data_IF_224458521804
#
_entry.id   IF_224458521804
#
_cell.length_a   1.000
_cell.length_b   1.000
_cell.length_c   1.000
_cell.angle_alpha   90.00
_cell.angle_beta   90.00
_cell.angle_gamma   90.00
#
_symmetry.space_group_name_H-M   'P 1'
#
loop_
_entity.id
_entity.type
_entity.pdbx_description
1 polymer ?
#
# COMPACT_ATOMS: atom_id res chain seq x y z
N UNK A 1 32.63 -33.47 12.42
CA UNK A 1 34.16 -33.75 12.29
C UNK A 1 34.48 -32.06 12.71
N UNK A 2 34.64 -31.93 13.99
CA UNK A 2 35.40 -30.27 14.22
C UNK A 2 36.47 -30.89 14.92
N UNK A 3 37.76 -29.72 14.59
CA UNK A 3 39.24 -29.86 15.13
C UNK A 3 39.33 -29.11 16.39
N UNK A 4 40.01 -30.03 17.48
CA UNK A 4 40.46 -29.17 18.97
C UNK A 4 41.42 -28.92 18.62
N UNK A 5 42.14 -27.77 18.80
CA UNK A 5 43.11 -27.23 19.29
C UNK A 5 43.77 -26.91 20.89
N UNK A 6 44.81 -27.28 21.11
CA UNK A 6 45.10 -27.05 23.06
C UNK A 6 45.73 -25.91 22.67
N UNK A 7 45.74 -25.29 23.89
CA UNK A 7 46.90 -24.39 24.61
C UNK A 7 47.56 -24.56 25.96
N UNK A 8 48.68 -24.44 25.48
CA UNK A 8 49.44 -24.59 27.06
C UNK A 8 49.87 -24.05 27.54
N UNK A 9 49.87 -24.28 29.11
CA UNK A 9 50.02 -23.33 30.31
C UNK A 9 51.12 -22.65 30.16
N UNK A 10 51.36 -21.86 30.56
CA UNK A 10 52.82 -21.06 30.95
C UNK A 10 52.67 -19.87 32.41
N UNK A 11 53.87 -20.31 32.92
CA UNK A 11 53.99 -20.42 34.35
C UNK A 11 54.58 -18.83 34.73
N UNK A 12 53.84 -18.13 36.22
CA UNK A 12 54.05 -17.33 37.40
C UNK A 12 55.28 -16.50 36.90
N UNK A 13 55.38 -14.96 37.22
CA UNK A 13 56.46 -14.34 38.13
C UNK A 13 55.63 -13.34 39.08
N UNK A 14 56.14 -13.02 40.24
CA UNK A 14 55.73 -12.33 41.18
C UNK A 14 56.27 -10.70 40.98
N UNK A 15 55.50 -10.01 41.48
CA UNK A 15 55.50 -8.68 42.39
C UNK A 15 54.25 -8.19 43.08
N UNK A 16 54.00 -8.43 44.19
CA UNK A 16 53.81 -7.68 45.72
C UNK A 16 54.98 -6.55 45.80
N UNK A 17 54.74 -5.64 46.32
CA UNK A 17 54.09 -5.32 47.29
C UNK A 17 53.06 -3.46 47.43
N UNK A 18 52.61 -3.00 48.01
CA UNK A 18 52.38 -2.55 49.41
C UNK A 18 51.14 -2.64 49.72
N UNK A 19 50.88 -2.60 51.74
CA UNK A 19 50.17 -2.16 52.34
C UNK A 19 49.62 -0.94 52.49
N UNK A 20 48.23 -0.66 52.77
CA UNK A 20 47.99 0.23 53.99
C UNK A 20 46.85 0.68 54.28
N UNK A 21 46.70 -0.91 55.46
CA UNK A 21 46.01 -0.84 56.92
C UNK A 21 46.16 0.81 57.38
N UNK A 22 44.89 0.83 57.71
CA UNK A 22 44.59 2.29 58.43
C UNK A 22 43.90 1.59 59.84
N UNK A 23 45.06 1.01 60.95
CA UNK A 23 44.28 0.81 62.37
C UNK A 23 43.56 1.99 63.27
N UNK A 24 42.42 2.32 63.84
CA UNK A 24 42.17 3.33 64.70
C UNK A 24 42.82 2.39 66.22
N UNK A 25 43.20 3.62 67.53
CA UNK A 25 43.86 3.07 68.29
C UNK A 25 42.66 3.02 69.41
N UNK A 26 43.21 2.23 70.45
CA UNK A 26 42.55 1.87 71.65
C UNK A 26 42.81 2.88 72.96
N UNK A 27 41.62 3.46 73.72
CA UNK A 27 42.20 3.48 75.45
C UNK A 27 41.09 3.64 75.88
N UNK A 28 40.94 2.70 76.63
CA UNK A 28 40.46 2.34 77.67
C UNK A 28 40.10 2.69 78.93
N UNK A 29 39.49 3.19 79.59
CA UNK A 29 39.04 3.31 80.97
C UNK A 29 37.83 3.17 81.86
N UNK A 30 37.36 2.37 82.54
CA UNK A 30 35.79 2.44 83.37
C UNK A 30 36.34 3.50 84.48
N UNK A 31 35.84 4.08 85.31
CA UNK A 31 34.69 3.71 85.88
C UNK A 31 33.91 5.24 86.72
N UNK A 32 32.82 4.64 87.68
CA UNK A 32 32.10 3.90 88.01
C UNK A 32 30.67 4.68 88.23
N UNK A 33 29.56 4.19 88.58
CA UNK A 33 28.06 4.62 88.90
C UNK A 33 28.18 5.71 89.80
N UNK A 34 27.04 6.55 89.83
CA UNK A 34 25.65 6.94 90.65
C UNK A 34 24.40 6.60 90.50
N UNK A 35 23.83 6.32 90.95
CA UNK A 35 22.41 5.96 91.58
C UNK A 35 21.06 6.80 92.07
N UNK A 36 20.61 7.29 90.82
CA UNK A 36 18.90 7.52 90.87
C UNK A 36 18.29 7.17 90.25
N UNK A 37 17.52 6.51 90.69
CA UNK A 37 15.79 5.74 90.25
C UNK A 37 15.02 6.93 90.33
N UNK A 38 14.35 7.10 89.37
CA UNK A 38 13.09 7.85 88.64
C UNK A 38 12.70 6.83 88.06
N UNK A 39 11.18 6.52 88.33
CA UNK A 39 10.49 5.54 87.35
C UNK A 39 9.31 6.13 86.67
N UNK A 40 9.88 6.94 85.52
CA UNK A 40 8.43 7.58 84.75
C UNK A 40 8.13 6.69 83.55
N UNK A 41 7.82 5.44 83.73
CA UNK A 41 7.30 4.48 83.10
C UNK A 41 5.09 5.45 82.40
N UNK A 42 5.98 6.23 81.52
CA UNK A 42 5.32 6.77 80.48
C UNK A 42 5.30 5.40 78.87
N UNK A 43 3.96 4.59 79.52
CA UNK A 43 3.39 3.48 78.85
C UNK A 43 3.59 3.34 77.45
N UNK A 44 4.31 3.28 76.61
CA UNK A 44 4.80 2.89 74.93
C UNK A 44 3.89 1.69 74.82
N UNK A 45 2.68 2.13 74.49
CA UNK A 45 1.58 1.24 74.23
C UNK A 45 2.46 0.25 72.74
N UNK A 46 2.01 -0.87 72.58
CA UNK A 46 2.70 -1.34 71.54
C UNK A 46 2.40 -0.60 70.08
N UNK A 47 3.45 -0.55 69.76
CA UNK A 47 3.49 0.72 68.35
C UNK A 47 2.75 -0.42 67.40
N UNK A 48 1.22 0.43 66.87
CA UNK A 48 0.31 -0.67 65.68
C UNK A 48 1.39 -0.38 64.73
N UNK A 49 1.24 -1.67 64.34
CA UNK A 49 2.22 -2.06 62.95
C UNK A 49 1.62 -0.82 61.63
N UNK A 50 2.48 0.18 61.33
CA UNK A 50 2.25 1.56 60.45
C UNK A 50 1.55 0.92 59.54
N UNK A 51 0.15 1.02 58.81
CA UNK A 51 -0.38 0.17 57.71
C UNK A 51 0.44 0.09 56.69
N UNK A 52 0.84 -1.30 56.08
CA UNK A 52 1.80 -1.79 55.09
C UNK A 52 0.74 -0.50 53.54
N UNK A 53 1.86 -0.12 52.96
CA UNK A 53 1.64 0.66 52.53
C UNK A 53 0.60 0.39 50.72
N UNK A 54 -0.87 0.58 50.53
CA UNK A 54 -1.42 -0.40 49.66
C UNK A 54 -0.65 -0.57 48.21
N UNK A 55 -0.48 -1.95 48.38
CA UNK A 55 0.06 -2.05 46.64
C UNK A 55 -0.86 -1.53 45.71
N UNK A 56 0.10 -0.38 44.57
CA UNK A 56 -0.42 0.12 43.67
C UNK A 56 -1.51 -0.71 42.68
N UNK A 57 -3.04 -0.55 42.74
CA UNK A 57 -3.29 -1.32 41.46
C UNK A 57 -2.61 -1.18 39.71
N UNK A 58 -1.59 -0.19 39.72
CA UNK A 58 -0.80 0.06 38.50
C UNK A 58 0.29 -0.65 38.57
N UNK A 59 1.14 -1.43 39.91
CA UNK A 59 1.94 -2.06 40.18
C UNK A 59 1.86 -3.93 39.93
N UNK A 60 0.49 -4.12 39.98
CA UNK A 60 0.04 -5.50 39.79
C UNK A 60 -0.45 -5.53 38.07
N UNK A 61 -0.93 -4.43 37.17
CA UNK A 61 -1.40 -4.43 36.04
C UNK A 61 -0.30 -4.44 34.95
N UNK A 62 1.18 -3.47 35.87
CA UNK A 62 2.48 -3.12 34.96
C UNK A 62 2.45 -4.21 34.05
N UNK A 63 3.16 -5.47 34.75
CA UNK A 63 3.77 -6.44 34.11
C UNK A 63 2.54 -7.05 32.84
N UNK A 64 1.67 -7.22 33.26
CA UNK A 64 0.65 -7.77 31.84
C UNK A 64 0.60 -6.70 30.90
N UNK A 65 0.88 -5.43 30.71
CA UNK A 65 0.68 -4.75 29.94
C UNK A 65 1.72 -4.48 28.80
N UNK A 66 3.24 -5.13 30.19
CA UNK A 66 4.40 -4.80 29.43
C UNK A 66 4.36 -6.40 28.76
N UNK A 67 4.25 -7.39 28.69
CA UNK A 67 3.90 -8.89 28.29
C UNK A 67 2.89 -8.58 27.22
N UNK A 68 1.81 -8.02 27.12
CA UNK A 68 0.73 -7.97 26.67
C UNK A 68 1.35 -7.21 25.24
N UNK A 69 1.83 -6.31 25.55
CA UNK A 69 2.74 -4.99 24.53
C UNK A 69 3.85 -5.67 23.62
N UNK A 70 4.27 -6.75 24.53
CA UNK A 70 5.81 -7.04 23.91
C UNK A 70 5.23 -8.52 22.79
N UNK A 71 4.31 -9.13 23.20
CA UNK A 71 3.77 -10.26 22.56
C UNK A 71 2.98 -10.18 21.42
N UNK A 72 1.98 -9.57 21.76
CA UNK A 72 1.26 -8.58 20.81
C UNK A 72 1.88 -7.90 19.72
N UNK A 73 3.03 -7.25 19.94
CA UNK A 73 4.17 -6.54 19.27
C UNK A 73 5.16 -7.05 18.20
N UNK A 74 5.49 -8.62 19.20
CA UNK A 74 6.18 -9.83 18.40
C UNK A 74 5.15 -10.29 17.13
N UNK A 75 3.77 -10.31 17.53
CA UNK A 75 3.22 -10.93 16.46
C UNK A 75 2.62 -10.18 15.58
N UNK A 76 2.37 -8.64 15.52
CA UNK A 76 1.89 -7.85 14.70
C UNK A 76 2.55 -7.22 14.10
N UNK A 77 3.93 -6.79 14.59
CA UNK A 77 5.42 -5.98 13.71
C UNK A 77 5.54 -6.65 12.38
N UNK A 78 6.07 -8.47 12.49
CA UNK A 78 6.02 -8.51 10.52
C UNK A 78 4.74 -8.42 10.09
N UNK A 79 3.78 -8.56 10.46
CA UNK A 79 2.91 -8.12 9.65
C UNK A 79 2.55 -6.47 8.80
N UNK A 80 2.95 -5.66 9.93
CA UNK A 80 3.06 -3.95 9.91
C UNK A 80 4.38 -3.71 9.04
N UNK A 81 5.36 -4.58 9.09
CA UNK A 81 6.67 -4.47 8.12
C UNK A 81 6.31 -4.52 6.76
N UNK A 82 5.60 -5.76 6.51
CA UNK A 82 5.17 -5.97 5.41
C UNK A 82 4.18 -5.28 4.48
N UNK A 83 3.00 -4.82 5.61
CA UNK A 83 2.15 -4.04 5.14
C UNK A 83 2.29 -2.21 4.62
N UNK A 84 3.43 -1.90 5.73
CA UNK A 84 3.86 -1.00 5.19
C UNK A 84 4.65 -0.62 4.32
N UNK A 85 5.31 -1.79 3.41
CA UNK A 85 6.56 -2.10 2.58
C UNK A 85 5.29 -2.03 1.08
N UNK A 86 4.50 -2.64 1.32
CA UNK A 86 3.29 -3.28 0.22
C UNK A 86 2.08 -2.03 -0.02
N UNK A 87 2.41 -1.05 0.84
CA UNK A 87 1.21 0.10 0.78
C UNK A 87 2.38 1.23 0.01
N UNK A 88 3.49 1.32 0.45
CA UNK A 88 4.43 2.11 -0.18
C UNK A 88 4.83 1.78 -2.01
N UNK A 89 5.03 0.17 -1.88
CA UNK A 89 4.44 -0.01 -3.51
C UNK A 89 3.10 0.21 -4.33
N UNK A 90 2.12 0.32 -3.48
CA UNK A 90 0.97 0.57 -4.11
C UNK A 90 0.78 1.99 -4.01
N UNK A 91 1.16 3.09 -3.56
CA UNK A 91 1.64 4.13 -4.23
C UNK A 91 2.38 4.68 -5.05
N UNK A 92 3.63 3.80 -5.31
CA UNK A 92 4.03 3.55 -6.65
C UNK A 92 3.75 3.15 -7.59
N UNK A 93 2.32 2.12 -7.36
CA UNK A 93 1.81 1.43 -8.83
C UNK A 93 1.29 2.15 -9.45
N UNK A 94 0.59 3.26 -9.79
CA UNK A 94 0.27 4.08 -10.08
C UNK A 94 1.38 4.75 -11.65
N UNK A 95 2.72 4.44 -11.39
CA UNK A 95 3.73 5.31 -11.97
C UNK A 95 4.25 3.57 -12.46
N UNK A 96 4.63 2.59 -11.68
CA UNK A 96 5.12 1.84 -12.24
C UNK A 96 3.92 1.02 -13.29
N UNK A 97 2.69 0.98 -13.37
CA UNK A 97 1.76 0.26 -13.63
C UNK A 97 1.75 1.06 -15.35
N UNK A 98 2.32 2.24 -15.48
CA UNK A 98 2.55 2.81 -16.80
C UNK A 98 3.54 2.77 -17.65
N UNK A 99 4.35 2.25 -17.07
CA UNK A 99 5.45 1.76 -17.75
C UNK A 99 6.00 0.32 -18.29
N UNK A 100 4.91 -0.75 -17.06
CA UNK A 100 4.89 -2.10 -17.52
C UNK A 100 4.02 -2.43 -18.07
N UNK A 101 2.88 -1.20 -18.51
CA UNK A 101 1.72 -1.39 -19.37
C UNK A 101 1.15 -0.45 -20.10
N UNK A 102 2.72 0.21 -20.95
CA UNK A 102 2.71 1.49 -21.33
C UNK A 102 2.24 0.90 -23.41
N UNK A 103 2.28 -0.17 -23.56
CA UNK A 103 1.95 -0.63 -24.97
C UNK A 103 -0.21 -0.51 -25.13
N UNK A 104 -0.40 -1.04 -23.82
CA UNK A 104 -2.08 -0.98 -23.62
C UNK A 104 -2.39 0.47 -23.22
N UNK A 105 -1.81 0.74 -22.70
CA UNK A 105 -2.18 2.51 -21.77
C UNK A 105 -2.42 3.74 -22.58
N UNK A 106 -0.99 3.67 -23.92
CA UNK A 106 -0.73 4.40 -24.94
C UNK A 106 -0.95 3.94 -26.21
N UNK A 107 -1.01 5.16 -26.83
CA UNK A 107 -1.12 5.37 -28.76
C UNK A 107 -0.22 6.94 -28.93
N UNK A 108 -0.38 6.20 -30.10
CA UNK A 108 -0.01 7.58 -31.44
C UNK A 108 -0.84 8.30 -31.28
N UNK A 109 -1.02 9.92 -31.25
CA UNK A 109 -1.77 10.60 -31.05
C UNK A 109 -1.95 10.44 -32.56
N UNK A 110 -3.25 10.35 -33.09
CA UNK A 110 -3.25 10.57 -34.78
C UNK A 110 -4.67 11.42 -34.84
N UNK A 111 -5.02 12.35 -35.83
CA UNK A 111 -5.73 13.24 -36.28
C UNK A 111 -7.05 13.80 -35.82
N UNK A 112 -7.88 12.12 -35.43
CA UNK A 112 -9.23 12.51 -35.26
C UNK A 112 -9.96 11.03 -34.29
N UNK A 113 -10.24 11.25 -33.13
CA UNK A 113 -10.47 10.05 -32.11
C UNK A 113 -11.73 9.70 -32.92
N UNK A 114 -12.34 8.52 -32.93
CA UNK A 114 -13.03 7.74 -33.45
C UNK A 114 -14.63 8.09 -32.47
N UNK A 115 -15.94 7.94 -32.83
CA UNK A 115 -16.60 7.98 -31.87
C UNK A 115 -16.87 6.41 -30.88
N UNK A 116 -17.21 6.64 -29.62
CA UNK A 116 -17.20 6.10 -28.31
C UNK A 116 -17.50 4.27 -28.82
N UNK A 117 -18.88 4.91 -30.02
CA UNK A 117 -19.13 3.55 -30.14
C UNK A 117 -18.93 2.65 -31.02
N UNK A 118 -17.76 3.49 -31.44
CA UNK A 118 -16.85 2.33 -32.84
C UNK A 118 -15.88 1.36 -31.86
N UNK A 119 -15.54 2.37 -31.03
CA UNK A 119 -14.46 1.47 -30.10
C UNK A 119 -14.68 0.78 -28.85
N UNK A 120 -16.42 0.78 -28.98
CA UNK A 120 -17.01 -0.13 -27.99
C UNK A 120 -17.55 -1.36 -28.67
N UNK A 121 -17.70 -1.23 -30.02
CA UNK A 121 -17.71 -2.15 -31.36
C UNK A 121 -16.57 -2.82 -31.16
N UNK A 122 -16.11 -2.54 -31.39
CA UNK A 122 -14.31 -3.49 -31.69
C UNK A 122 -13.81 -4.47 -30.15
N UNK A 123 -14.26 -3.59 -28.96
CA UNK A 123 -13.94 -4.49 -27.92
C UNK A 123 -14.81 -5.73 -27.67
N UNK A 124 -16.27 -5.40 -28.40
CA UNK A 124 -17.00 -6.32 -28.15
C UNK A 124 -16.82 -7.55 -29.60
N UNK A 125 -16.03 -7.04 -30.60
CA UNK A 125 -15.59 -7.96 -31.44
C UNK A 125 -14.71 -8.71 -30.90
N UNK A 126 -13.92 -8.57 -30.46
CA UNK A 126 -12.74 -10.02 -30.06
C UNK A 126 -13.50 -10.38 -28.27
N UNK A 127 -14.34 -9.77 -27.60
CA UNK A 127 -14.77 -10.36 -26.41
C UNK A 127 -16.45 -10.45 -26.69
N UNK A 128 -17.03 -11.14 -27.45
CA UNK A 128 -18.36 -11.12 -27.83
C UNK A 128 -19.09 -11.67 -26.79
N UNK A 129 -18.39 -12.75 -25.94
CA UNK A 129 -19.08 -13.69 -24.37
C UNK A 129 -19.22 -12.33 -23.94
N UNK A 130 -17.92 -11.14 -23.45
CA UNK A 130 -18.45 -10.30 -22.45
C UNK A 130 -19.23 -9.57 -22.06
N UNK A 131 -19.98 -9.30 -21.25
CA UNK A 131 -21.04 -8.27 -21.03
C UNK A 131 -20.39 -6.46 -20.29
N UNK A 132 -20.41 -5.60 -21.40
CA UNK A 132 -20.04 -4.03 -20.73
C UNK A 132 -20.53 -3.71 -19.82
N UNK A 133 -19.86 -3.42 -18.53
CA UNK A 133 -19.90 -2.99 -17.38
C UNK A 133 -19.66 -1.69 -16.90
N UNK A 134 -18.35 -1.01 -18.30
CA UNK A 134 -18.38 0.18 -17.88
C UNK A 134 -17.72 0.92 -18.92
N UNK A 135 -17.97 1.84 -19.38
CA UNK A 135 -16.35 2.37 -20.60
C UNK A 135 -15.61 3.66 -19.96
N UNK A 136 -14.42 3.57 -19.84
CA UNK A 136 -13.45 4.88 -19.72
C UNK A 136 -12.88 5.41 -20.90
N UNK A 137 -13.56 6.46 -21.56
CA UNK A 137 -12.62 6.87 -22.99
C UNK A 137 -11.89 7.75 -22.62
N UNK A 138 -10.74 7.66 -23.69
CA UNK A 138 -9.50 8.14 -22.92
C UNK A 138 -9.36 9.96 -22.69
N UNK A 139 -9.00 10.02 -21.57
CA UNK A 139 -8.65 11.61 -20.88
C UNK A 139 -8.24 12.15 -21.59
N UNK A 140 -6.82 11.54 -22.03
CA UNK A 140 -5.49 12.45 -22.66
C UNK A 140 -5.90 11.80 -24.03
N UNK A 141 -4.61 12.37 -25.02
CA UNK A 141 -4.71 12.42 -26.61
C UNK A 141 -3.86 11.51 -26.31
N UNK A 142 -3.00 10.51 -25.76
CA UNK A 142 -2.02 9.61 -26.03
C UNK A 142 -2.49 8.27 -25.44
N UNK A 143 -3.54 8.65 -24.65
CA UNK A 143 -3.97 7.28 -23.91
C UNK A 143 -5.34 6.34 -24.68
N UNK A 144 -5.63 5.28 -24.43
CA UNK A 144 -5.98 4.33 -25.24
C UNK A 144 -7.61 4.01 -24.01
N UNK A 145 -8.87 4.16 -25.54
CA UNK A 145 -10.23 3.70 -24.27
C UNK A 145 -10.00 2.46 -23.36
N UNK A 146 -10.82 2.87 -22.55
CA UNK A 146 -10.59 1.40 -21.71
C UNK A 146 -12.39 0.78 -21.72
N UNK A 147 -12.45 -0.49 -22.12
CA UNK A 147 -13.93 -0.75 -22.12
C UNK A 147 -13.90 -1.86 -21.43
N UNK A 148 -14.47 -1.76 -20.34
CA UNK A 148 -14.49 -2.76 -19.19
C UNK A 148 -16.03 -3.95 -18.95
N UNK A 149 -15.09 -5.22 -19.51
CA UNK A 149 -16.11 -6.53 -20.01
C UNK A 149 -16.10 -7.37 -18.33
N UNK A 150 -17.63 -7.69 -18.12
CA UNK A 150 -17.87 -8.56 -17.29
C UNK A 150 -18.39 -10.01 -17.60
N UNK A 151 -18.39 -10.65 -16.77
CA UNK A 151 -18.38 -12.36 -16.98
C UNK A 151 -18.02 -13.17 -18.19
N UNK A 152 -16.32 -12.39 -19.02
CA UNK A 152 -15.73 -12.57 -19.52
C UNK A 152 -14.96 -14.23 -19.10
N UNK A 153 -14.88 -15.70 -19.67
CA UNK A 153 -14.38 -16.92 -18.89
C UNK A 153 -12.74 -16.47 -18.59
N UNK A 154 -11.88 -16.86 -17.53
CA UNK A 154 -10.75 -16.66 -17.17
C UNK A 154 -10.89 -15.98 -16.16
N UNK A 155 -11.76 -14.83 -15.52
CA UNK A 155 -11.66 -13.36 -15.26
C UNK A 155 -12.57 -13.65 -13.92
N UNK A 156 -11.86 -13.44 -12.93
CA UNK A 156 -12.49 -13.54 -11.29
C UNK A 156 -13.68 -13.09 -11.22
N UNK A 157 -14.83 -13.54 -10.85
CA UNK A 157 -16.27 -12.94 -10.44
C UNK A 157 -16.68 -11.19 -10.23
N UNK A 158 -14.99 -11.07 -9.44
CA UNK A 158 -15.15 -9.45 -8.91
C UNK A 158 -14.75 -8.64 -9.29
N UNK A 159 -13.62 -9.28 -10.75
CA UNK A 159 -12.75 -8.20 -11.62
C UNK A 159 -13.87 -8.45 -13.18
N UNK A 160 -13.14 -7.73 -13.88
CA UNK A 160 -14.00 -7.12 -15.28
C UNK A 160 -12.64 -7.51 -16.02
N UNK A 161 -12.44 -7.75 -17.41
CA UNK A 161 -11.67 -7.67 -18.23
C UNK A 161 -11.61 -6.34 -19.01
N UNK A 162 -10.36 -5.34 -18.97
CA UNK A 162 -10.55 -4.12 -19.42
C UNK A 162 -9.45 -4.53 -20.74
N UNK A 163 -10.71 -4.59 -22.00
CA UNK A 163 -10.06 -4.34 -23.41
C UNK A 163 -9.25 -2.53 -23.07
N UNK A 164 -8.32 -2.63 -23.83
CA UNK A 164 -7.69 -1.21 -24.50
C UNK A 164 -8.00 -1.08 -26.17
N UNK A 165 -8.45 -0.22 -26.36
CA UNK A 165 -8.53 0.15 -27.70
C UNK A 165 -8.54 1.58 -28.19
N UNK A 166 -7.09 1.55 -29.18
CA UNK A 166 -6.81 2.66 -29.91
C UNK A 166 -8.08 3.79 -30.41
N UNK A 167 -8.39 5.21 -29.84
CA UNK A 167 -9.46 5.90 -29.71
C UNK A 167 -9.45 6.12 -31.60
N UNK A 168 -8.32 6.65 -32.12
CA UNK A 168 -8.39 6.62 -33.65
C UNK A 168 -8.03 5.98 -34.40
N UNK A 169 -7.96 4.55 -34.52
CA UNK A 169 -7.83 3.53 -35.37
C UNK A 169 -8.89 2.19 -35.09
N UNK A 170 -9.02 2.42 -33.69
CA UNK A 170 -10.21 1.27 -32.89
C UNK A 170 -9.16 -0.22 -32.94
N UNK A 171 -8.06 -0.25 -32.90
CA UNK A 171 -7.40 -1.64 -32.63
C UNK A 171 -6.97 -2.06 -31.29
N UNK A 172 -7.40 -2.94 -31.18
CA UNK A 172 -7.00 -3.55 -29.94
C UNK A 172 -5.62 -3.76 -29.39
N UNK A 173 -5.41 -2.95 -28.24
CA UNK A 173 -3.81 -2.70 -27.90
C UNK A 173 -3.29 -3.74 -26.88
N UNK A 174 -4.70 -4.52 -26.20
CA UNK A 174 -4.47 -5.75 -25.49
C UNK A 174 -5.80 -5.33 -24.53
N UNK A 175 -5.58 -6.92 -23.31
CA UNK A 175 -6.14 -7.19 -22.42
C UNK A 175 -5.80 -7.11 -21.00
N UNK A 176 -6.19 -6.39 -19.88
CA UNK A 176 -5.68 -6.70 -18.84
C UNK A 176 -7.05 -6.97 -17.59
N UNK A 177 -6.66 -7.61 -16.89
CA UNK A 177 -7.57 -7.92 -15.44
C UNK A 177 -7.76 -7.15 -14.72
N UNK A 178 -8.86 -6.46 -14.30
CA UNK A 178 -8.79 -5.17 -13.68
C UNK A 178 -9.86 -5.49 -12.20
N UNK A 179 -9.31 -4.82 -11.33
CA UNK A 179 -9.80 -5.15 -10.15
C UNK A 179 -10.67 -3.61 -9.73
N UNK A 180 -11.65 -3.90 -8.77
CA UNK A 180 -12.27 -2.40 -8.04
C UNK A 180 -12.69 -1.61 -9.46
N UNK A 181 -13.61 -0.38 -8.58
CA UNK A 181 -13.79 0.87 -9.08
C UNK A 181 -12.69 1.90 -9.44
N UNK A 182 -11.80 1.41 -8.45
CA UNK A 182 -10.49 2.27 -9.03
C UNK A 182 -9.50 2.11 -10.45
N UNK A 183 -10.11 0.66 -10.60
CA UNK A 183 -9.71 0.39 -11.89
C UNK A 183 -7.91 -0.28 -12.03
N UNK A 184 -7.88 -1.00 -10.86
CA UNK A 184 -6.45 -1.34 -10.39
C UNK A 184 -6.07 -2.17 -11.86
N UNK A 185 -5.13 -2.45 -12.33
CA UNK A 185 -4.55 -3.07 -13.41
C UNK A 185 -3.75 -4.59 -12.44
N UNK A 186 -3.33 -5.68 -13.37
CA UNK A 186 -2.59 -7.10 -12.92
C UNK A 186 -1.58 -6.55 -11.53
N UNK A 187 -0.33 -5.91 -11.41
CA UNK A 187 0.47 -5.38 -10.59
C UNK A 187 -0.16 -4.74 -9.78
N UNK A 188 -1.09 -3.68 -9.78
CA UNK A 188 -1.46 -2.72 -8.57
C UNK A 188 -2.54 -3.74 -7.69
N UNK A 189 -3.36 -4.61 -8.50
CA UNK A 189 -4.26 -5.95 -7.56
C UNK A 189 -3.29 -6.97 -6.76
N UNK A 190 -2.25 -7.04 -7.10
CA UNK A 190 -1.31 -7.92 -6.33
C UNK A 190 -0.49 -7.25 -5.35
N UNK A 191 -0.29 -6.38 -5.54
CA UNK A 191 0.02 -5.98 -4.39
C UNK A 191 -0.72 -5.01 -3.53
N UNK A 192 -2.45 -4.91 -4.13
CA UNK A 192 -3.45 -5.32 -3.33
C UNK A 192 -3.76 -6.16 -2.39
N UNK A 193 -3.59 -7.37 -2.93
CA UNK A 193 -4.11 -8.66 -2.28
C UNK A 193 -3.02 -9.17 -1.59
N UNK A 194 -2.03 -9.33 -1.58
CA UNK A 194 -0.76 -9.09 -0.67
C UNK A 194 -0.90 -8.09 0.44
N UNK A 195 -1.14 -7.12 -0.05
CA UNK A 195 -0.96 -6.08 1.62
C UNK A 195 -2.37 -6.61 2.24
N UNK A 196 -3.29 -7.08 1.77
CA UNK A 196 -5.05 -7.08 2.56
C UNK A 196 -4.59 -8.77 3.08
N UNK A 197 -4.05 -9.81 2.33
CA UNK A 197 -4.09 -11.00 3.09
C UNK A 197 -2.91 -11.94 2.88
N UNK A 198 -1.51 -10.99 2.56
CA UNK A 198 -0.54 -12.11 2.32
C UNK A 198 -0.54 -13.06 1.08
N UNK A 199 -1.86 -12.79 0.25
CA UNK A 199 -2.20 -14.41 -0.56
C UNK A 199 -2.34 -15.36 -0.38
N UNK A 200 -2.46 -15.09 1.20
CA UNK A 200 -3.17 -16.30 2.19
C UNK A 200 -4.41 -16.55 2.50
N UNK A 201 -5.52 -16.14 1.37
CA UNK A 201 -6.57 -15.98 0.99
C UNK A 201 -7.66 -15.81 2.74
N UNK A 202 -7.87 -16.77 3.19
CA UNK A 202 -8.88 -16.46 4.24
C UNK A 202 -8.23 -16.62 5.44
N UNK A 203 -7.64 -16.97 5.71
CA UNK A 203 -6.07 -17.39 7.06
C UNK A 203 -5.26 -15.92 6.56
N UNK A 204 -4.75 -15.10 5.94
CA UNK A 204 -4.04 -14.19 5.82
C UNK A 204 -5.68 -12.87 6.42
N UNK A 205 -6.48 -13.20 5.74
CA UNK A 205 -7.32 -12.01 6.19
C UNK A 205 -7.58 -12.12 7.40
N UNK A 206 -7.97 -13.27 8.02
CA UNK A 206 -8.30 -13.31 9.60
C UNK A 206 -6.69 -12.36 10.47
N UNK A 207 -5.69 -13.39 9.76
CA UNK A 207 -4.76 -12.83 10.76
C UNK A 207 -4.26 -10.89 10.37
N UNK A 208 -4.20 -10.59 9.40
CA UNK A 208 -4.40 -9.20 9.09
C UNK A 208 -5.34 -7.79 9.95
N UNK A 209 -6.99 -8.70 10.35
CA UNK A 209 -7.64 -7.88 10.55
C UNK A 209 -7.56 -8.09 12.00
N UNK A 210 -6.76 -9.57 12.77
CA UNK A 210 -6.59 -9.87 13.92
C UNK A 210 -5.16 -8.06 14.26
N UNK A 211 -4.62 -8.47 13.27
CA UNK A 211 -3.11 -7.28 13.51
C UNK A 211 -3.94 -5.84 13.16
N UNK A 212 -4.41 -5.71 12.41
CA UNK A 212 -5.33 -3.96 12.42
C UNK A 212 -6.49 -4.09 13.75
N UNK A 213 -6.90 -4.88 14.33
CA UNK A 213 -7.88 -4.59 15.32
C UNK A 213 -6.79 -4.63 16.89
N UNK A 214 -5.44 -5.40 16.90
CA UNK A 214 -4.70 -5.22 18.00
C UNK A 214 -3.86 -4.04 17.51
N UNK A 215 -3.89 -3.45 16.43
CA UNK A 215 -3.10 -2.11 16.52
C UNK A 215 -2.94 -1.04 17.61
N UNK A 216 -4.45 -0.40 17.74
CA UNK A 216 -4.74 0.20 18.69
C UNK A 216 -4.20 -0.02 20.32
N UNK A 217 -4.65 -1.44 20.34
CA UNK A 217 -4.16 -2.00 21.62
C UNK A 217 -2.68 -2.08 22.37
N UNK A 218 -1.83 -2.47 21.11
CA UNK A 218 -0.22 -2.38 21.51
C UNK A 218 -0.20 -0.96 21.10
N UNK A 219 -0.75 -0.02 19.92
CA UNK A 219 -0.40 1.55 21.00
C UNK A 219 -0.62 2.06 21.75
N UNK A 220 -1.80 1.93 22.69
CA UNK A 220 -2.36 2.31 24.08
C UNK A 220 -1.64 1.87 24.50
N UNK A 221 -1.24 0.16 25.12
CA UNK A 221 -0.34 -0.16 25.97
C UNK A 221 0.81 0.58 25.51
N UNK A 222 1.96 0.61 24.68
CA UNK A 222 3.04 1.36 24.61
C UNK A 222 3.17 2.66 24.75
N UNK A 223 1.92 3.85 24.84
CA UNK A 223 1.72 4.97 25.25
C UNK A 223 1.86 4.84 26.71
N UNK A 224 1.00 4.01 27.98
CA UNK A 224 0.33 3.40 29.14
C UNK A 224 1.97 3.10 29.70
N UNK A 225 2.69 2.63 29.16
CA UNK A 225 3.95 1.88 29.43
C UNK A 225 5.34 3.11 29.64
N UNK A 226 5.21 4.22 28.08
CA UNK A 226 5.88 5.22 27.92
C UNK A 226 5.39 5.85 29.14
N UNK A 227 4.93 6.66 29.11
CA UNK A 227 4.08 7.44 30.30
C UNK A 227 4.46 6.86 31.82
N UNK A 228 4.10 5.86 32.50
CA UNK A 228 4.70 5.20 33.21
C UNK A 228 6.08 5.38 33.65
N UNK A 229 7.12 4.74 32.08
CA UNK A 229 8.89 5.10 32.64
C UNK A 229 9.19 6.59 32.36
N UNK A 230 8.58 7.21 32.18
CA UNK A 230 8.32 8.51 31.83
C UNK A 230 8.71 9.04 33.12
N UNK A 231 7.70 8.97 33.85
CA UNK A 231 7.64 9.37 35.57
C UNK A 231 8.80 8.96 36.46
N UNK A 232 9.03 7.50 35.81
CA UNK A 232 10.20 6.90 36.76
C UNK A 232 11.67 7.28 36.45
N UNK A 233 12.12 7.68 35.09
CA UNK A 233 13.45 7.65 35.08
C UNK A 233 13.85 9.49 35.07
N UNK A 234 12.81 10.06 35.33
CA UNK A 234 13.49 11.57 35.33
C UNK A 234 14.57 11.86 36.20
N UNK A 235 15.63 10.86 36.86
CA UNK A 235 16.94 10.95 37.93
C UNK A 235 17.95 10.18 37.12
N UNK A 236 17.65 9.59 35.99
CA UNK A 236 19.62 9.12 35.24
C UNK A 236 19.36 9.13 34.08
N UNK A 237 20.83 9.71 33.76
CA UNK A 237 21.15 10.07 32.78
C UNK A 237 22.69 8.59 32.43
N UNK A 238 22.84 8.60 31.27
CA UNK A 238 23.65 7.55 30.14
C UNK A 238 22.86 6.11 30.06
N UNK A 239 22.68 6.10 28.50
CA UNK A 239 22.16 4.92 27.24
C UNK A 239 23.21 4.18 26.77
N UNK A 240 23.79 3.60 27.22
CA UNK A 240 24.54 2.69 26.01
C UNK A 240 23.30 1.04 25.94
N UNK A 241 23.74 0.55 24.43
CA UNK A 241 23.32 -1.19 24.61
C UNK A 241 21.22 -0.70 24.53
N UNK A 242 21.20 -2.09 25.18
CA UNK A 242 19.32 -2.21 25.12
C UNK A 242 18.69 -0.88 25.85
N UNK A 243 19.16 -0.05 26.81
CA UNK A 243 18.68 1.23 27.73
C UNK A 243 18.37 1.98 25.93
N UNK A 244 19.02 1.94 25.15
CA UNK A 244 19.07 3.17 23.60
C UNK A 244 17.96 2.47 22.88
N UNK A 245 18.19 1.06 22.71
CA UNK A 245 17.15 0.74 22.26
C UNK A 245 15.63 1.04 22.36
N UNK A 246 15.32 0.64 23.69
CA UNK A 246 13.49 0.77 24.28
C UNK A 246 13.56 2.57 24.56
N UNK A 247 14.78 3.36 24.35
CA UNK A 247 14.81 4.60 24.11
C UNK A 247 14.50 5.22 22.76
N UNK A 248 15.05 4.73 21.79
CA UNK A 248 14.53 5.00 20.92
C UNK A 248 12.73 4.51 20.30
N UNK A 249 12.53 3.19 20.53
CA UNK A 249 11.41 2.25 20.08
C UNK A 249 10.31 3.28 20.81
N UNK A 250 10.60 3.91 22.43
CA UNK A 250 9.63 4.63 23.01
C UNK A 250 9.58 5.77 22.63
N UNK A 251 10.80 6.75 21.88
CA UNK A 251 10.12 7.83 21.31
C UNK A 251 9.74 7.94 20.00
N UNK A 252 10.10 6.80 19.30
CA UNK A 252 9.32 6.65 18.01
C UNK A 252 7.52 6.46 17.69
N UNK A 253 7.80 5.21 19.08
CA UNK A 253 5.91 4.65 18.98
C UNK A 253 5.53 5.96 19.50
N UNK A 254 5.88 6.75 20.32
CA UNK A 254 5.13 8.07 20.51
C UNK A 254 4.39 8.88 19.58
N UNK A 255 5.94 9.04 18.45
CA UNK A 255 5.11 9.85 17.53
C UNK A 255 4.39 9.04 16.11
N UNK A 256 4.71 7.65 16.54
CA UNK A 256 4.03 6.38 15.74
C UNK A 256 2.39 6.54 16.13
N UNK A 257 2.20 6.24 17.37
CA UNK A 257 0.87 6.44 17.96
C UNK A 257 -0.11 6.69 17.62
N UNK A 258 0.07 8.07 17.20
CA UNK A 258 -1.22 9.23 17.07
C UNK A 258 -1.33 8.54 15.53
N UNK A 259 -0.74 7.71 14.57
CA UNK A 259 -0.49 7.48 13.31
C UNK A 259 -1.26 5.97 13.64
N UNK A 260 -1.02 5.33 14.31
CA UNK A 260 -1.21 3.92 14.52
C UNK A 260 -2.50 3.55 14.84
N UNK A 261 -3.04 4.75 15.64
CA UNK A 261 -4.60 4.96 16.38
C UNK A 261 -5.23 4.93 14.70
N UNK A 262 -4.79 6.54 14.66
CA UNK A 262 -5.74 6.72 13.32
C UNK A 262 -5.76 5.52 12.21
N UNK A 263 -4.60 4.91 11.75
CA UNK A 263 -4.80 3.89 10.63
C UNK A 263 -5.18 2.43 11.19
N UNK A 264 -5.48 2.40 12.89
CA UNK A 264 -6.18 1.02 12.79
C UNK A 264 -7.93 1.65 13.39
N UNK A 265 -7.97 2.47 13.61
CA UNK A 265 -9.86 2.99 13.15
C UNK A 265 -10.06 3.53 11.85
N UNK A 266 -9.24 3.42 10.75
CA UNK A 266 -9.99 3.94 9.41
C UNK A 266 -9.31 2.05 8.91
N UNK A 267 -9.04 1.99 9.32
CA UNK A 267 -8.63 0.33 8.50
C UNK A 267 -9.27 -0.40 8.95
N UNK A 268 -9.92 -0.40 10.41
CA UNK A 268 -10.87 -1.77 10.61
C UNK A 268 -12.78 -1.19 9.94
N UNK A 269 -12.59 0.12 9.14
CA UNK A 269 -14.05 0.36 8.29
C UNK A 269 -13.84 -0.56 6.74
N UNK A 270 -12.83 -0.69 6.78
CA UNK A 270 -12.43 -1.78 5.56
C UNK A 270 -12.37 -3.16 5.22
N UNK A 271 -12.69 -3.89 6.80
CA UNK A 271 -11.74 -5.13 7.43
C UNK A 271 -12.78 -5.82 7.08
N UNK A 272 -13.12 -7.56 6.48
CA UNK A 272 -14.50 -8.07 6.29
C UNK A 272 -15.35 -8.49 7.33
N UNK A 273 -14.92 -8.29 8.58
CA UNK A 273 -16.03 -8.48 9.95
C UNK A 273 -16.10 -7.28 10.63
N UNK A 274 -14.67 -6.35 10.73
CA UNK A 274 -15.24 -4.70 11.39
C UNK A 274 -16.09 -3.88 10.74
N UNK A 275 -15.55 -3.96 9.23
CA UNK A 275 -16.09 -2.97 7.95
C UNK A 275 -17.57 -3.27 7.71
N UNK A 276 -18.35 -4.65 8.05
CA UNK A 276 -19.65 -4.96 7.81
C UNK A 276 -20.23 -4.50 9.81
N UNK A 277 -19.96 -5.31 10.62
CA UNK A 277 -20.71 -4.44 11.56
C UNK A 277 -20.63 -2.80 11.62
N UNK A 278 -19.52 -2.03 11.26
CA UNK A 278 -19.71 -0.72 11.19
C UNK A 278 -20.53 -0.31 9.94
N UNK A 279 -20.70 -1.02 8.87
CA UNK A 279 -21.44 -0.81 8.07
C UNK A 279 -23.36 -0.97 8.38
N UNK A 280 -23.53 -1.98 9.17
CA UNK A 280 -25.23 -2.12 9.55
C UNK A 280 -24.87 -1.16 10.73
N UNK A 281 -23.96 -0.59 11.72
CA UNK A 281 -23.75 0.27 12.34
C UNK A 281 -24.34 1.88 11.60
N UNK A 282 -23.77 2.29 10.51
CA UNK A 282 -24.21 3.16 9.48
C UNK A 282 -25.35 3.00 8.90
N UNK A 283 -25.94 2.15 8.52
CA UNK A 283 -27.49 1.83 8.13
C UNK A 283 -28.47 2.16 9.02
N UNK A 284 -28.22 1.58 10.58
CA UNK A 284 -29.48 1.97 11.50
C UNK A 284 -29.03 3.09 12.05
N UNK A 285 -28.15 4.31 11.69
CA UNK A 285 -28.16 5.56 11.62
C UNK A 285 -28.22 6.14 11.10
N UNK A 286 -29.05 5.83 9.62
CA UNK A 286 -29.54 6.11 8.13
C UNK A 286 -28.41 7.20 7.55
N UNK A 287 -26.98 6.66 7.63
CA UNK A 287 -26.05 7.55 6.87
C UNK A 287 -25.73 6.86 5.72
N UNK A 288 -26.96 6.13 5.00
CA UNK A 288 -26.12 5.79 3.70
C UNK A 288 -26.25 6.76 2.38
N UNK A 289 -25.57 6.61 1.53
CA UNK A 289 -25.37 7.56 0.02
C UNK A 289 -26.83 7.48 -0.34
N UNK A 290 -26.96 8.47 -0.82
CA UNK A 290 -28.24 9.25 -1.78
C UNK A 290 -27.85 8.42 -2.50
N UNK A 291 -28.65 7.79 -3.23
CA UNK A 291 -29.42 6.87 -4.71
C UNK A 291 -30.15 7.71 -5.60
N UNK A 292 -29.38 7.95 -6.56
CA UNK A 292 -30.29 8.99 -7.58
C UNK A 292 -31.55 7.86 -8.14
N UNK A 293 -32.32 8.51 -8.15
CA UNK A 293 -33.87 7.85 -8.79
C UNK A 293 -33.70 7.23 -10.01
N UNK A 294 -33.71 6.02 -10.01
CA UNK A 294 -33.30 5.04 -11.67
C UNK A 294 -34.93 5.31 -12.44
N UNK A 295 -35.00 6.67 -13.36
CA UNK A 295 -35.76 7.10 -13.69
C UNK A 295 -36.64 6.06 -14.58
N UNK A 296 -37.78 5.01 -14.80
CA UNK A 296 -38.55 4.21 -15.17
C UNK A 296 -38.45 4.73 -16.67
N UNK A 297 -37.95 3.62 -17.69
CA UNK A 297 -37.05 3.99 -19.10
C UNK A 297 -38.99 3.75 -19.52
N UNK A 298 -40.06 3.78 -18.81
CA UNK A 298 -41.17 3.74 -19.91
C UNK A 298 -42.32 5.28 -19.69
N UNK A 299 -41.45 5.80 -19.84
CA UNK A 299 -41.75 7.67 -20.00
C UNK A 299 -41.00 7.59 -21.43
N UNK A 300 -42.07 7.28 -22.33
CA UNK A 300 -42.11 7.67 -23.64
C UNK A 300 -41.65 9.25 -23.41
N UNK A 301 -40.87 9.55 -23.95
CA UNK A 301 -40.90 11.56 -24.57
C UNK A 301 -42.09 11.62 -25.24
N UNK A 302 -42.80 12.24 -24.98
CA UNK A 302 -44.11 12.42 -25.60
C UNK A 302 -43.87 13.48 -26.36
N UNK A 303 -43.40 13.54 -27.26
CA UNK A 303 -42.95 14.64 -28.24
C UNK A 303 -43.76 15.57 -28.28
N UNK A 304 -43.59 16.92 -27.88
CA UNK A 304 -44.01 18.11 -27.24
C UNK A 304 -44.04 18.73 -28.84
N UNK A 305 -45.51 18.94 -28.94
CA UNK A 305 -46.03 19.36 -30.61
C UNK A 305 -45.01 20.84 -30.47
N UNK A 306 -44.36 21.31 -31.37
CA UNK A 306 -43.82 22.45 -31.56
C UNK A 306 -44.68 23.54 -31.35
N UNK A 307 -44.39 23.80 -30.15
CA UNK A 307 -44.89 25.36 -29.92
C UNK A 307 -44.78 26.52 -30.70
N UNK A 308 -46.37 26.24 -31.22
CA UNK A 308 -46.74 27.05 -32.21
C UNK A 308 -46.53 28.63 -31.44
N UNK A 309 -45.91 29.42 -32.18
CA UNK A 309 -45.25 31.02 -31.93
C UNK A 309 -46.94 31.71 -31.06
N UNK A 310 -47.08 31.73 -29.94
CA UNK A 310 -48.37 32.49 -29.39
C UNK A 310 -47.61 34.03 -28.88
N UNK A 311 -47.32 34.67 -29.69
CA UNK A 311 -47.48 36.22 -29.33
C UNK A 311 -48.50 36.55 -28.64
N UNK A 312 -48.41 36.99 -27.56
CA UNK A 312 -49.73 37.76 -26.47
C UNK A 312 -48.96 38.56 -25.70
N UNK A 313 -49.23 40.13 -25.48
CA UNK A 313 -49.01 40.72 -24.54
C UNK A 313 -49.36 41.24 -23.33
N UNK A 314 -48.69 41.17 -22.69
CA UNK A 314 -49.08 42.13 -21.06
C UNK A 314 -49.50 41.19 -20.08
N UNK A 315 -48.85 41.28 -19.28
CA UNK A 315 -49.48 41.32 -17.33
C UNK A 315 -49.09 40.67 -16.40
N UNK A 316 -48.43 41.33 -15.44
CA UNK A 316 -48.16 41.03 -14.18
C UNK A 316 -48.06 39.67 -13.67
N UNK A 317 -46.54 39.36 -13.07
CA UNK A 317 -46.35 39.48 -11.44
C UNK A 317 -44.94 39.18 -11.08
N UNK A 318 -44.98 39.62 -9.83
CA UNK A 318 -44.00 38.80 -9.01
C UNK A 318 -42.52 39.13 -8.95
N UNK A 319 -41.95 39.76 -8.94
CA UNK A 319 -40.60 39.47 -8.42
C UNK A 319 -40.10 39.22 -7.32
N UNK A 320 -39.28 38.06 -6.72
CA UNK A 320 -38.56 37.69 -5.34
C UNK A 320 -37.42 37.32 -5.99
N UNK A 321 -36.62 38.44 -5.60
CA UNK A 321 -35.05 38.70 -6.03
C UNK A 321 -34.52 37.86 -4.36
N UNK A 322 -33.92 36.49 -4.91
CA UNK A 322 -32.52 35.92 -3.77
C UNK A 322 -31.33 36.11 -5.00
N UNK A 323 -30.62 37.09 -4.90
CA UNK A 323 -29.14 36.76 -5.44
C UNK A 323 -28.43 36.14 -4.47
N UNK A 324 -28.14 34.88 -4.34
CA UNK A 324 -27.00 34.09 -3.64
C UNK A 324 -25.76 34.65 -4.11
N UNK A 325 -24.71 35.01 -3.39
CA UNK A 325 -23.36 35.57 -3.46
C UNK A 325 -22.59 34.29 -3.87
N UNK A 326 -21.43 34.42 -5.17
CA UNK A 326 -20.90 33.45 -5.32
C UNK A 326 -19.61 33.28 -4.56
N UNK A 327 -18.80 32.42 -4.03
CA UNK A 327 -17.97 31.66 -3.11
C UNK A 327 -16.64 32.47 -3.59
N UNK A 328 -15.91 32.92 -2.89
CA UNK A 328 -14.91 33.94 -3.64
C UNK A 328 -13.70 32.54 -3.59
N UNK A 329 -13.53 32.40 -4.66
CA UNK A 329 -11.76 31.66 -5.19
C UNK A 329 -10.79 32.31 -4.92
N UNK A 330 -10.07 31.66 -3.88
CA UNK A 330 -8.02 32.35 -3.80
C UNK A 330 -7.56 31.76 -5.06
N UNK A 331 -7.34 32.90 -6.03
CA UNK A 331 -6.33 32.70 -7.00
C UNK A 331 -4.83 32.90 -6.51
N UNK A 332 -4.19 31.73 -6.36
CA UNK A 332 -2.78 31.82 -6.14
C UNK A 332 -2.03 32.31 -7.73
N UNK A 333 -1.65 33.29 -7.88
CA UNK A 333 -0.82 33.84 -8.67
C UNK A 333 0.34 32.73 -8.92
N UNK A 334 0.14 31.93 -10.41
CA UNK A 334 1.48 31.43 -10.93
C UNK A 334 1.69 32.21 -11.83
N UNK A 335 2.85 32.94 -11.72
CA UNK A 335 3.84 33.55 -13.00
C UNK A 335 3.95 32.73 -13.95
N UNK A 336 3.07 32.42 -15.22
CA UNK A 336 3.89 31.61 -16.21
C UNK A 336 5.16 32.81 -16.81
N UNK A 337 6.21 31.97 -16.86
CA UNK A 337 7.11 32.13 -17.70
C UNK A 337 7.38 32.11 -19.54
N UNK A 338 7.20 32.73 -20.23
CA UNK A 338 7.09 32.86 -21.57
C UNK A 338 8.60 32.64 -22.15
N UNK A 339 9.04 31.61 -22.88
CA UNK A 339 9.94 31.90 -23.42
C UNK A 339 9.84 32.63 -24.81
N UNK A 340 11.13 33.11 -25.47
CA UNK A 340 10.77 34.17 -26.46
C UNK A 340 10.77 33.56 -27.34
N UNK A 341 9.60 34.07 -28.63
CA UNK A 341 9.78 33.75 -29.87
C UNK A 341 10.72 34.28 -30.60
N UNK A 342 11.42 33.07 -31.39
CA UNK A 342 12.83 33.81 -31.85
C UNK A 342 12.61 32.97 -33.74
N UNK A 343 11.64 33.82 -34.68
CA UNK A 343 12.28 34.19 -36.27
C UNK A 343 11.48 35.44 -36.76
N UNK A 344 12.30 36.13 -37.69
CA UNK A 344 12.78 35.61 -38.69
C UNK A 344 14.01 36.03 -39.13
N UNK A 345 14.94 35.19 -40.08
CA UNK A 345 14.58 35.92 -41.28
C UNK A 345 15.56 35.33 -42.81
N UNK A 346 14.85 35.81 -44.15
CA UNK A 346 14.61 35.12 -45.19
C UNK A 346 16.29 35.08 -45.83
N UNK A 347 17.31 34.29 -46.93
CA UNK A 347 17.63 34.79 -47.86
C UNK A 347 17.99 33.55 -49.08
N UNK A 348 17.90 34.10 -50.23
CA UNK A 348 17.97 32.79 -51.30
C UNK A 348 19.22 33.27 -52.30
N UNK A 349 19.03 32.09 -52.81
CA UNK A 349 19.91 31.83 -53.87
C UNK A 349 21.27 31.20 -53.87
N UNK A 350 22.49 30.40 -54.40
CA UNK A 350 22.50 30.17 -56.03
C UNK A 350 22.90 29.32 -56.25
N UNK A 351 22.62 29.16 -57.59
CA UNK A 351 22.94 27.44 -58.38
C UNK A 351 24.62 27.36 -59.28
N UNK A 352 25.32 26.67 -59.01
CA UNK A 352 25.65 26.42 -60.45
C UNK A 352 27.03 25.68 -60.24
N UNK A 353 26.57 24.18 -60.94
CA UNK A 353 27.66 23.87 -62.26
C UNK A 353 29.27 23.25 -62.00
N UNK A 354 29.03 22.18 -62.87
CA UNK A 354 30.66 21.19 -63.25
C UNK A 354 31.36 20.50 -62.60
N UNK A 355 31.60 19.21 -63.30
CA UNK A 355 32.30 18.13 -62.17
C UNK A 355 34.34 18.32 -63.46
N UNK A 356 34.78 17.10 -63.74
CA UNK A 356 34.48 16.26 -64.15
C UNK A 356 35.47 14.75 -64.36
N UNK A 357 35.14 13.88 -64.43
CA UNK A 357 35.89 12.63 -64.60
C UNK A 357 36.97 11.88 -63.65
N UNK A 358 37.25 10.35 -63.73
CA UNK A 358 36.88 9.00 -64.44
C UNK A 358 36.88 8.14 -63.52
N UNK A 359 36.27 7.15 -64.08
CA UNK A 359 36.88 5.40 -64.55
C UNK A 359 37.81 4.65 -63.47
N UNK A 360 37.15 3.64 -62.96
CA UNK A 360 36.88 2.48 -62.93
C UNK A 360 37.06 1.39 -61.57
N UNK A 361 36.38 -0.03 -61.83
CA UNK A 361 35.75 -0.94 -62.51
C UNK A 361 35.05 -1.80 -61.40
N UNK A 362 33.75 -2.57 -61.60
CA UNK A 362 33.20 -3.18 -61.43
C UNK A 362 33.92 -4.77 -62.10
N UNK A 363 33.03 -6.12 -61.82
CA UNK A 363 32.06 -5.94 -61.13
C UNK A 363 32.11 -7.88 -60.26
N UNK A 364 31.23 -8.29 -59.64
CA UNK A 364 30.04 -9.30 -59.36
C UNK A 364 30.72 -10.65 -58.43
N UNK A 365 29.82 -10.93 -57.62
CA UNK A 365 29.27 -12.09 -57.74
C UNK A 365 28.45 -12.16 -57.04
N UNK A 366 26.95 -13.12 -57.09
CA UNK A 366 25.40 -13.25 -56.42
C UNK A 366 24.83 -14.47 -57.91
N UNK A 367 24.07 -15.23 -57.57
CA UNK A 367 24.24 -16.20 -56.06
C UNK A 367 24.42 -17.38 -56.58
N UNK A 368 23.74 -18.71 -55.96
CA UNK A 368 22.66 -19.54 -56.08
C UNK A 368 21.74 -19.86 -54.97
N UNK A 369 20.80 -20.37 -55.54
CA UNK A 369 19.75 -20.55 -54.38
C UNK A 369 19.35 -22.14 -54.81
N UNK A 370 19.53 -23.25 -53.80
CA UNK A 370 18.70 -24.51 -53.51
C UNK A 370 18.43 -25.04 -51.83
N UNK A 371 17.33 -25.46 -52.11
CA UNK A 371 16.56 -26.50 -50.70
C UNK A 371 16.40 -28.08 -50.94
N UNK A 372 15.60 -28.47 -50.04
CA UNK A 372 15.31 -28.31 -48.78
C UNK A 372 16.05 -29.82 -47.88
N UNK A 373 16.70 -30.02 -46.57
CA UNK A 373 16.37 -31.46 -46.19
C UNK A 373 16.71 -30.74 -44.57
N UNK A 374 16.49 -31.53 -43.54
CA UNK A 374 15.58 -33.02 -43.59
C UNK A 374 14.37 -33.07 -42.25
N UNK A 375 13.21 -33.61 -42.20
CA UNK A 375 12.67 -34.12 -40.68
C UNK A 375 13.01 -35.43 -40.32
N UNK A 376 13.69 -35.02 -38.97
CA UNK A 376 13.82 -35.96 -37.59
C UNK A 376 12.50 -36.72 -37.55
N UNK A 377 12.63 -37.70 -38.26
CA UNK A 377 11.29 -39.10 -37.39
C UNK A 377 11.83 -39.92 -35.60
N UNK A 378 10.88 -39.45 -34.85
CA UNK A 378 10.75 -40.09 -33.76
C UNK A 378 9.95 -40.85 -34.06
N UNK A 379 10.09 -41.66 -34.07
CA UNK A 379 9.33 -43.36 -33.83
C UNK A 379 8.90 -43.28 -32.50
N UNK A 380 7.79 -42.94 -31.87
CA UNK A 380 6.94 -43.60 -30.70
C UNK A 380 6.06 -44.81 -31.19
N UNK A 381 6.46 -45.56 -30.68
CA UNK A 381 5.83 -46.99 -30.38
C UNK A 381 4.97 -47.03 -29.36
N UNK A 382 3.53 -46.59 -29.95
CA UNK A 382 2.36 -47.15 -29.02
C UNK A 382 2.43 -48.52 -28.91
N UNK A 383 1.80 -48.95 -27.91
CA UNK A 383 1.16 -50.55 -27.35
C UNK A 383 -0.34 -49.95 -27.15
N UNK A 384 -1.02 -51.12 -28.05
CA UNK A 384 -2.34 -51.24 -27.89
C UNK A 384 -3.08 -52.26 -27.16
N UNK A 385 -3.75 -52.43 -26.24
CA UNK A 385 -4.95 -53.35 -25.83
C UNK A 385 -6.41 -52.54 -25.24
N UNK A 386 -6.94 -52.80 -26.01
CA UNK A 386 -8.61 -53.05 -26.13
C UNK A 386 -9.84 -51.32 -25.28
N UNK A 387 -10.82 -51.56 -25.97
CA UNK A 387 -11.52 -50.21 -26.09
C UNK A 387 -12.34 -49.03 -24.71
N UNK A 388 -12.33 -48.55 -24.30
CA UNK A 388 -13.78 -47.85 -24.72
C UNK A 388 -13.72 -46.02 -23.66
N UNK A 389 -13.99 -44.79 -24.69
CA UNK A 389 -14.32 -44.01 -23.80
C UNK A 389 -13.68 -43.19 -23.22
N UNK A 390 -12.73 -41.98 -24.28
CA UNK A 390 -12.02 -40.57 -24.18
C UNK A 390 -11.28 -40.52 -22.71
N UNK A 391 -10.12 -40.44 -22.89
CA UNK A 391 -9.23 -39.95 -22.12
C UNK A 391 -8.46 -38.37 -22.21
N UNK A 392 -8.23 -37.65 -21.35
CA UNK A 392 -7.60 -36.02 -21.41
C UNK A 392 -6.34 -36.48 -21.37
N UNK A 393 -5.41 -35.70 -22.63
CA UNK A 393 -4.31 -35.13 -22.90
C UNK A 393 -3.66 -33.71 -21.99
N UNK A 394 -2.73 -34.69 -21.09
CA UNK A 394 -2.18 -33.16 -20.25
C UNK A 394 -1.21 -32.50 -20.97
N UNK A 395 -0.65 -32.02 -21.19
CA UNK A 395 0.24 -31.01 -22.13
C UNK A 395 1.49 -30.98 -20.82
N UNK A 396 2.50 -31.34 -20.30
CA UNK A 396 3.83 -31.40 -19.93
C UNK A 396 4.89 -30.16 -20.52
N UNK A 397 4.93 -29.54 -19.85
CA UNK A 397 6.11 -27.99 -20.24
C UNK A 397 7.31 -28.19 -19.39
N UNK A 398 8.41 -29.07 -20.19
CA UNK A 398 9.59 -28.44 -19.30
C UNK A 398 10.17 -27.19 -19.72
N UNK A 399 10.57 -26.56 -18.56
CA UNK A 399 11.05 -25.56 -18.28
C UNK A 399 12.67 -25.88 -18.03
N UNK A 400 13.36 -25.00 -18.84
CA UNK A 400 14.82 -25.13 -18.22
C UNK A 400 15.22 -23.59 -18.19
N UNK A 401 15.66 -22.74 -17.42
CA UNK A 401 16.15 -21.38 -17.20
C UNK A 401 15.18 -20.27 -17.71
#
# INVERSE_FOLDING_TARGET
>A
MWHRSHIPPGNQTARHPDYCTTTPPPYARENPSDDHRSLDHHGRGPATPAPAPAKSVWAGLRPLVLRLHFYAGVLVAPFLLVAALTGLLYAASFQAEKIVYDHELTVPVGDRKLPVSAQVAAAREAHPEGTIAAVRPSAEADATTRVMLSGTPGVDPGHTLAVFVDPYTAEVRGELEQYGSSGALPLRTWIDEFHRDLHLGETGRLYSEFAASWLWVIAGGGLVLWFSRRRALRKIRGTSGRRRTLALHGGVGVWAATGFIFLSATGLTWSTYAGANIGELRTSLGQETPRCPRRPANTRATTRPAARRVTRRTGWAWTRSSRRPAPRAWATRWRSCRPPTRSPRTSCSRSSAAGPRSRTRSPSTRPPARSPTSCGSTTIRCWRSSPAGASTCTRATCSAW
#
